data_IF_147727902729
#
_entry.id   IF_147727902729
#
_cell.length_a   1.000
_cell.length_b   1.000
_cell.length_c   1.000
_cell.angle_alpha   90.00
_cell.angle_beta   90.00
_cell.angle_gamma   90.00
#
_symmetry.space_group_name_H-M   'P 1'
#
loop_
_entity.id
_entity.type
_entity.pdbx_description
1 polymer ?
#
# COMPACT_ATOMS: atom_id res chain seq x y z
N UNK A 1 -22.48 -13.66 -29.24
CA UNK A 1 -22.16 -15.09 -29.03
C UNK A 1 -20.81 -14.52 -28.30
N UNK A 2 -19.56 -13.86 -28.39
CA UNK A 2 -18.29 -12.80 -27.77
C UNK A 2 -18.54 -14.01 -26.41
N UNK A 3 -19.31 -13.12 -25.51
CA UNK A 3 -19.22 -13.62 -24.40
C UNK A 3 -19.48 -15.16 -23.64
N UNK A 4 -19.88 -15.89 -24.41
CA UNK A 4 -20.48 -17.30 -24.21
C UNK A 4 -18.82 -17.66 -24.58
N UNK A 5 -18.20 -17.40 -25.28
CA UNK A 5 -16.57 -17.68 -25.69
C UNK A 5 -16.15 -17.25 -24.23
N UNK A 6 -15.93 -15.90 -23.84
CA UNK A 6 -15.35 -15.49 -22.56
C UNK A 6 -15.48 -16.46 -21.46
N UNK A 7 -16.75 -16.99 -21.32
CA UNK A 7 -17.34 -17.79 -19.94
C UNK A 7 -16.84 -18.74 -19.91
N UNK A 8 -16.92 -19.37 -21.49
CA UNK A 8 -15.99 -20.66 -21.30
C UNK A 8 -14.97 -21.10 -21.46
N UNK A 9 -13.67 -20.13 -21.61
CA UNK A 9 -12.48 -19.69 -21.55
C UNK A 9 -12.41 -20.03 -19.85
N UNK A 10 -12.99 -18.65 -19.32
CA UNK A 10 -13.02 -18.51 -18.18
C UNK A 10 -13.46 -19.71 -17.22
N UNK A 11 -14.05 -20.74 -17.14
CA UNK A 11 -14.37 -22.15 -16.86
C UNK A 11 -13.54 -22.99 -17.20
N UNK A 12 -13.09 -23.40 -18.61
CA UNK A 12 -12.38 -23.90 -19.08
C UNK A 12 -10.83 -24.17 -18.87
N UNK A 13 -10.07 -22.84 -19.22
CA UNK A 13 -8.80 -22.75 -18.95
C UNK A 13 -8.19 -22.14 -17.50
N UNK A 14 -9.44 -21.71 -16.93
CA UNK A 14 -9.58 -20.62 -16.23
C UNK A 14 -8.22 -19.48 -15.87
N UNK A 15 -8.47 -18.44 -14.83
CA UNK A 15 -7.95 -17.21 -14.61
C UNK A 15 -5.95 -17.25 -14.51
N UNK A 16 -5.98 -18.36 -13.83
CA UNK A 16 -4.11 -18.73 -13.68
C UNK A 16 -3.38 -18.93 -14.76
N UNK A 17 -4.03 -19.46 -16.00
CA UNK A 17 -3.44 -20.20 -17.29
C UNK A 17 -3.70 -19.12 -17.98
N UNK A 18 -4.28 -17.75 -18.35
CA UNK A 18 -4.64 -17.23 -19.00
C UNK A 18 -3.14 -15.82 -19.05
N UNK A 19 -2.10 -16.24 -19.87
CA UNK A 19 -1.31 -15.19 -20.81
C UNK A 19 -1.62 -14.37 -21.73
N UNK A 20 -1.36 -13.69 -22.62
CA UNK A 20 -1.43 -13.06 -24.11
C UNK A 20 -0.90 -13.95 -24.87
N UNK A 21 0.51 -14.86 -24.88
CA UNK A 21 0.15 -15.82 -25.92
C UNK A 21 -1.13 -16.89 -26.05
N UNK A 22 -1.68 -17.31 -24.46
CA UNK A 22 -2.66 -18.62 -24.75
C UNK A 22 -4.03 -17.41 -25.41
N UNK A 23 -4.25 -16.02 -25.07
CA UNK A 23 -5.09 -15.13 -25.43
C UNK A 23 -5.35 -15.24 -26.58
N UNK A 24 -4.06 -14.95 -27.46
CA UNK A 24 -3.85 -14.94 -28.97
C UNK A 24 -3.87 -16.21 -30.02
N UNK A 25 -3.60 -17.30 -29.00
CA UNK A 25 -3.50 -18.75 -29.55
C UNK A 25 -4.86 -19.23 -29.73
N UNK A 26 -5.74 -18.95 -28.55
CA UNK A 26 -7.38 -19.16 -28.75
C UNK A 26 -7.90 -18.15 -29.75
N UNK A 27 -7.73 -17.06 -29.73
CA UNK A 27 -8.27 -16.12 -30.66
C UNK A 27 -7.95 -16.28 -32.31
N UNK A 28 -6.67 -17.10 -32.67
CA UNK A 28 -6.24 -17.09 -33.80
C UNK A 28 -7.16 -18.74 -33.73
N UNK A 29 -7.27 -19.41 -33.41
CA UNK A 29 -7.66 -20.96 -33.58
C UNK A 29 -9.40 -20.47 -33.70
N UNK A 30 -9.85 -19.40 -33.26
CA UNK A 30 -11.51 -19.33 -33.28
C UNK A 30 -11.87 -17.97 -34.73
N UNK A 31 -10.50 -17.41 -35.22
CA UNK A 31 -10.92 -16.64 -36.07
C UNK A 31 -11.01 -17.67 -37.46
N UNK A 32 -9.80 -18.82 -37.25
CA UNK A 32 -9.93 -19.89 -38.34
C UNK A 32 -11.04 -20.69 -38.26
N UNK A 33 -11.44 -20.90 -37.53
CA UNK A 33 -12.62 -21.85 -37.02
C UNK A 33 -14.01 -21.19 -37.66
N UNK A 34 -14.04 -19.78 -38.17
CA UNK A 34 -14.82 -18.64 -38.63
C UNK A 34 -15.70 -18.55 -37.34
N UNK A 35 -15.59 -19.04 -35.55
CA UNK A 35 -16.50 -18.62 -34.66
C UNK A 35 -16.05 -17.00 -34.22
N UNK A 36 -15.07 -16.30 -34.49
CA UNK A 36 -14.97 -14.81 -34.61
C UNK A 36 -14.36 -14.19 -35.75
N UNK A 37 -14.79 -13.03 -36.16
CA UNK A 37 -14.44 -12.12 -37.16
C UNK A 37 -12.96 -11.52 -36.49
N UNK A 38 -11.75 -11.24 -37.65
CA UNK A 38 -10.64 -10.61 -37.14
C UNK A 38 -10.77 -9.61 -36.16
N UNK A 39 -11.70 -8.55 -36.52
CA UNK A 39 -12.15 -7.65 -35.52
C UNK A 39 -12.89 -7.73 -34.22
N UNK A 40 -13.77 -8.81 -33.96
CA UNK A 40 -13.86 -9.43 -32.84
C UNK A 40 -13.04 -10.02 -31.97
N UNK A 41 -11.93 -11.36 -32.57
CA UNK A 41 -10.87 -11.69 -32.17
C UNK A 41 -9.81 -10.56 -31.43
N UNK A 42 -9.69 -9.86 -32.15
CA UNK A 42 -8.97 -8.59 -31.59
C UNK A 42 -9.57 -7.65 -30.40
N UNK A 43 -11.22 -7.38 -30.33
CA UNK A 43 -11.62 -6.80 -29.32
C UNK A 43 -11.54 -8.41 -27.94
N UNK A 44 -11.85 -9.40 -28.27
CA UNK A 44 -12.04 -10.69 -27.88
C UNK A 44 -9.97 -10.72 -26.53
N UNK A 45 -9.09 -10.77 -27.34
CA UNK A 45 -7.77 -10.13 -26.54
C UNK A 45 -7.59 -8.96 -25.76
N UNK A 46 -8.21 -8.10 -26.07
CA UNK A 46 -7.91 -6.42 -25.15
C UNK A 46 -8.73 -6.78 -24.08
N UNK A 47 -10.46 -7.53 -24.46
CA UNK A 47 -10.79 -7.19 -22.96
C UNK A 47 -10.73 -8.63 -22.21
N UNK A 48 -9.69 -10.00 -22.48
CA UNK A 48 -9.89 -10.62 -21.58
C UNK A 48 -8.25 -10.62 -21.11
N UNK A 49 -7.52 -9.67 -21.83
CA UNK A 49 -5.74 -9.31 -20.95
C UNK A 49 -6.47 -8.59 -19.79
N UNK A 50 -7.53 -7.87 -20.13
CA UNK A 50 -7.97 -6.59 -18.99
C UNK A 50 -8.44 -6.98 -18.01
N UNK A 51 -9.34 -7.97 -18.13
CA UNK A 51 -9.75 -8.78 -16.81
C UNK A 51 -9.09 -9.93 -16.17
N UNK A 52 -7.92 -10.22 -17.00
CA UNK A 52 -6.46 -11.17 -16.05
C UNK A 52 -6.20 -10.37 -15.70
N UNK A 53 -5.60 -8.82 -15.98
CA UNK A 53 -5.23 -7.99 -15.05
C UNK A 53 -5.97 -7.31 -13.86
N UNK A 54 -7.05 -6.78 -14.12
CA UNK A 54 -8.15 -6.87 -13.09
C UNK A 54 -8.29 -7.84 -12.10
N UNK A 55 -8.14 -8.76 -12.15
CA UNK A 55 -8.70 -10.39 -11.61
C UNK A 55 -7.31 -10.58 -11.13
N UNK A 56 -5.85 -10.62 -11.43
CA UNK A 56 -4.93 -10.54 -10.81
C UNK A 56 -4.54 -9.63 -9.39
N UNK A 57 -5.12 -7.69 -10.17
CA UNK A 57 -4.79 -6.74 -8.99
C UNK A 57 -5.77 -6.81 -7.76
N UNK A 58 -7.11 -7.62 -7.92
CA UNK A 58 -8.19 -7.85 -6.90
C UNK A 58 -7.52 -8.85 -6.08
N UNK A 59 -6.87 -9.91 -6.52
CA UNK A 59 -6.34 -11.04 -5.44
C UNK A 59 -5.35 -10.60 -4.67
N UNK A 60 -3.84 -9.80 -5.48
CA UNK A 60 -2.87 -9.06 -4.76
C UNK A 60 -3.37 -8.39 -3.52
N UNK A 61 -4.95 -7.70 -3.64
CA UNK A 61 -4.91 -6.55 -2.50
C UNK A 61 -6.03 -7.56 -1.40
N UNK A 62 -6.41 -8.53 -1.96
CA UNK A 62 -7.46 -9.77 -1.29
C UNK A 62 -6.01 -10.10 -0.28
N UNK A 63 -4.99 -10.63 -0.64
CA UNK A 63 -4.26 -11.27 -0.19
C UNK A 63 -2.92 -10.48 1.02
N UNK A 64 -2.82 -9.16 -0.04
CA UNK A 64 -2.00 -8.36 0.83
C UNK A 64 -3.25 -7.54 2.54
N UNK A 65 -4.46 -7.77 2.21
CA UNK A 65 -5.20 -7.59 3.47
C UNK A 65 -5.42 -9.06 4.31
N UNK A 66 -5.10 -10.09 3.78
CA UNK A 66 -5.31 -11.31 4.62
C UNK A 66 -4.03 -11.39 5.80
N UNK A 67 -2.91 -11.14 4.48
CA UNK A 67 -1.65 -11.44 5.60
C UNK A 67 -1.42 -10.08 6.40
N UNK A 68 -1.72 -9.08 6.26
CA UNK A 68 -1.73 -7.60 7.44
C UNK A 68 -2.92 -8.15 8.14
N UNK A 69 -4.21 -8.92 8.02
CA UNK A 69 -4.82 -9.13 9.27
C UNK A 69 -4.48 -10.19 10.60
N UNK A 70 -3.57 -11.38 9.37
CA UNK A 70 -3.02 -12.60 9.93
C UNK A 70 -1.41 -11.77 11.02
N UNK A 71 -1.03 -10.91 10.20
CA UNK A 71 -0.16 -10.00 11.49
C UNK A 71 -0.65 -9.64 12.39
N UNK A 72 -1.64 -9.13 12.35
CA UNK A 72 -2.02 -7.82 12.99
C UNK A 72 -2.62 -8.61 14.01
N UNK A 73 -3.24 -10.07 14.01
CA UNK A 73 -3.92 -10.80 14.72
C UNK A 73 -2.31 -11.49 15.59
N UNK A 74 -1.42 -11.47 14.83
CA UNK A 74 -0.51 -12.09 16.17
C UNK A 74 0.62 -11.26 16.70
N UNK A 75 -0.18 -9.61 16.33
CA UNK A 75 0.17 -8.57 17.34
C UNK A 75 2.16 -8.10 16.94
N UNK A 76 1.67 -8.97 15.58
CA UNK A 76 3.40 -8.22 14.73
C UNK A 76 3.18 -6.95 14.05
N UNK A 77 4.16 -6.06 14.48
CA UNK A 77 4.36 -4.64 13.95
C UNK A 77 5.28 -4.80 12.70
N UNK A 78 4.61 -3.89 12.13
CA UNK A 78 5.13 -3.70 10.60
C UNK A 78 6.81 -2.84 10.93
N UNK A 79 7.56 -3.00 10.04
CA UNK A 79 8.87 -2.20 10.29
C UNK A 79 8.17 -0.35 9.92
N UNK A 80 7.48 -0.06 9.61
CA UNK A 80 6.51 1.38 9.08
C UNK A 80 6.31 1.98 10.75
N UNK A 81 5.51 0.89 11.22
CA UNK A 81 5.41 1.09 12.62
C UNK A 81 6.61 1.40 13.51
N UNK A 82 7.18 0.74 13.24
CA UNK A 82 8.53 0.81 14.22
C UNK A 82 9.35 2.36 14.18
N UNK A 83 9.22 2.83 12.45
CA UNK A 83 9.61 4.02 11.91
C UNK A 83 8.81 5.03 12.56
N UNK A 84 7.79 4.90 12.93
CA UNK A 84 6.73 5.89 13.43
C UNK A 84 7.30 6.11 15.17
N UNK A 85 7.24 4.98 15.81
CA UNK A 85 7.24 5.11 17.17
C UNK A 85 8.50 5.64 16.83
N UNK A 86 10.03 5.42 16.52
CA UNK A 86 11.10 5.77 16.61
C UNK A 86 10.78 7.33 16.53
N UNK A 87 10.45 8.06 15.37
CA UNK A 87 10.29 9.16 15.13
C UNK A 87 9.37 10.09 16.33
N UNK A 88 8.35 9.64 16.57
CA UNK A 88 7.83 9.88 18.13
C UNK A 88 9.14 10.26 18.84
N UNK A 89 9.62 8.93 19.62
CA UNK A 89 10.05 8.80 20.39
C UNK A 89 11.42 10.02 20.47
N UNK A 90 12.02 10.60 19.05
CA UNK A 90 12.92 11.34 18.87
C UNK A 90 12.18 12.85 19.21
N UNK A 91 11.00 13.04 18.36
CA UNK A 91 10.95 14.43 19.23
C UNK A 91 10.07 14.69 20.59
N UNK A 92 9.51 13.27 21.44
CA UNK A 92 9.23 13.58 22.84
C UNK A 92 10.26 14.05 23.13
N UNK A 93 11.74 13.55 22.32
CA UNK A 93 13.40 13.21 23.38
C UNK A 93 13.23 14.96 23.37
N UNK A 94 12.94 15.51 21.99
CA UNK A 94 13.67 16.63 21.58
C UNK A 94 12.65 17.99 22.78
N UNK A 95 11.62 17.94 22.98
CA UNK A 95 10.56 18.14 23.35
C UNK A 95 10.95 18.44 24.63
N UNK A 96 11.25 17.28 25.48
CA UNK A 96 12.00 17.01 26.99
C UNK A 96 13.10 18.21 27.03
N UNK A 97 14.11 17.77 26.13
CA UNK A 97 15.16 18.48 26.34
C UNK A 97 15.15 20.21 26.07
N UNK A 98 13.94 20.51 25.53
CA UNK A 98 13.52 21.95 24.98
C UNK A 98 13.32 22.52 26.46
N UNK A 99 12.05 21.52 27.19
CA UNK A 99 11.75 22.10 28.36
C UNK A 99 12.45 22.00 29.67
N UNK A 100 13.60 21.08 30.10
CA UNK A 100 14.44 20.82 30.87
C UNK A 100 15.32 22.50 30.77
N UNK A 101 15.95 22.60 29.38
CA UNK A 101 16.58 24.14 29.07
C UNK A 101 15.42 25.15 30.00
N UNK A 102 14.60 25.24 29.19
CA UNK A 102 13.58 25.96 29.74
C UNK A 102 13.47 26.28 31.73
N UNK A 103 13.77 24.98 31.75
CA UNK A 103 13.63 24.72 33.76
C UNK A 103 14.86 25.12 34.12
N UNK A 104 16.02 25.26 33.56
CA UNK A 104 17.20 25.39 33.91
C UNK A 104 17.64 26.75 34.04
N UNK A 105 16.82 27.21 32.87
CA UNK A 105 17.33 28.58 32.63
C UNK A 105 16.05 29.59 34.08
N UNK A 106 15.10 29.35 34.51
CA UNK A 106 14.08 29.51 35.23
C UNK A 106 14.76 29.80 36.40
N UNK A 107 15.32 28.66 36.80
CA UNK A 107 16.40 28.64 38.45
C UNK A 107 17.28 29.50 38.27
N UNK A 108 18.01 30.17 36.76
CA UNK A 108 18.97 31.21 37.14
C UNK A 108 18.46 32.31 36.90
N UNK A 109 17.23 32.68 36.68
CA UNK A 109 16.40 33.70 37.25
C UNK A 109 15.88 34.49 38.17
N UNK A 110 15.58 33.46 39.33
CA UNK A 110 15.04 33.56 40.24
C UNK A 110 16.33 33.98 41.26
N UNK A 111 17.79 33.62 41.29
CA UNK A 111 18.69 33.62 41.73
C UNK A 111 19.74 35.60 41.88
N UNK A 112 19.13 36.39 40.72
CA UNK A 112 19.66 37.48 39.94
C UNK A 112 18.61 38.39 40.92
N UNK A 113 17.90 38.18 41.23
CA UNK A 113 16.57 39.43 41.55
C UNK A 113 17.30 39.98 43.08
N UNK A 114 18.19 39.42 43.91
CA UNK A 114 18.12 39.60 45.19
C UNK A 114 19.41 40.77 45.75
N UNK A 115 19.95 41.00 45.02
CA UNK A 115 20.81 41.83 45.26
C UNK A 115 20.84 42.96 44.04
N UNK A 116 20.49 44.14 44.90
CA UNK A 116 20.45 45.63 44.74
C UNK A 116 19.74 46.38 45.31
N UNK A 117 20.35 46.87 46.64
CA UNK A 117 20.78 48.20 47.03
C UNK A 117 21.63 48.39 48.46
N UNK A 118 22.56 49.22 48.36
CA UNK A 118 23.14 49.55 49.23
C UNK A 118 22.42 50.35 50.25
N UNK A 119 23.04 50.55 51.36
CA UNK A 119 22.54 51.73 52.15
C UNK A 119 22.93 53.16 52.15
N UNK A 120 22.18 54.01 51.89
CA UNK A 120 23.23 55.12 51.92
C UNK A 120 22.45 55.87 52.64
N UNK A 121 23.51 56.36 54.24
CA UNK A 121 23.12 57.62 55.20
C UNK A 121 23.01 58.97 54.17
#
# INVERSE_FOLDING_TARGET
MIDLIKKAVLTGIGIASLTKEKLEEISNDLIGKGKLSEQEGEKFLQEMQKRAEESREALKNQTDKFVESALNRMQLAKASDLEKVQAEIEELRKEIEALRIREGVAGMKEGVAGAEKPPTL
#
